data_IF_797444842254
#
_entry.id   IF_797444842254
#
_cell.length_a   1.000
_cell.length_b   1.000
_cell.length_c   1.000
_cell.angle_alpha   90.00
_cell.angle_beta   90.00
_cell.angle_gamma   90.00
#
_symmetry.space_group_name_H-M   'P 1'
#
loop_
_entity.id
_entity.type
_entity.pdbx_description
1 polymer ?
#
# COMPACT_ATOMS: atom_id res chain seq x y z
N UNK A 1 -12.37 -35.41 21.79
CA UNK A 1 -12.19 -34.32 21.20
C UNK A 1 -11.40 -33.92 19.79
N UNK A 2 -11.88 -34.07 18.35
CA UNK A 2 -11.40 -34.05 17.20
C UNK A 2 -10.78 -32.51 17.10
N UNK A 3 -9.10 -32.32 17.77
CA UNK A 3 -8.60 -30.82 17.46
C UNK A 3 -8.63 -31.11 15.28
N UNK A 4 -9.32 -30.11 14.74
CA UNK A 4 -9.27 -29.92 13.37
C UNK A 4 -7.92 -28.88 12.75
N UNK A 5 -7.69 -28.17 13.58
CA UNK A 5 -6.77 -27.00 13.49
C UNK A 5 -5.69 -26.60 14.55
N UNK A 6 -4.50 -26.65 13.57
CA UNK A 6 -3.24 -26.41 14.55
C UNK A 6 -2.58 -24.92 14.32
N UNK A 7 -2.04 -23.61 14.85
CA UNK A 7 -1.37 -22.60 14.40
C UNK A 7 -0.60 -22.94 15.61
N UNK A 8 1.05 -21.75 15.28
CA UNK A 8 2.29 -21.63 15.64
C UNK A 8 2.16 -19.92 16.14
N UNK A 9 2.09 -19.44 17.46
CA UNK A 9 2.32 -18.50 17.82
C UNK A 9 3.78 -17.97 18.00
N UNK A 10 4.32 -17.48 17.46
CA UNK A 10 6.12 -16.77 17.18
C UNK A 10 6.11 -14.91 18.11
N UNK A 11 6.83 -15.27 19.08
CA UNK A 11 7.01 -14.14 19.68
C UNK A 11 8.46 -13.71 19.91
N UNK A 12 9.13 -12.49 20.45
CA UNK A 12 10.62 -12.28 20.56
C UNK A 12 10.63 -12.12 22.04
N UNK A 13 9.98 -12.09 23.04
CA UNK A 13 9.73 -11.94 24.48
C UNK A 13 8.19 -12.61 25.30
N UNK A 14 8.44 -12.88 26.24
CA UNK A 14 7.44 -13.58 27.41
C UNK A 14 6.24 -12.53 27.36
N UNK A 15 6.37 -11.37 26.89
CA UNK A 15 5.52 -10.12 26.75
C UNK A 15 4.71 -10.37 25.63
N UNK A 16 5.31 -10.34 24.63
CA UNK A 16 4.76 -10.50 22.99
C UNK A 16 4.44 -11.58 22.86
N UNK A 17 4.78 -12.98 23.75
CA UNK A 17 4.34 -14.02 23.86
C UNK A 17 2.66 -13.79 24.38
N UNK A 18 2.88 -13.82 25.47
CA UNK A 18 1.55 -13.23 26.51
C UNK A 18 0.52 -12.24 25.98
N UNK A 19 1.21 -11.39 24.90
CA UNK A 19 -0.16 -10.53 23.93
C UNK A 19 -0.53 -11.11 22.65
N UNK A 20 0.32 -11.96 22.38
CA UNK A 20 -0.52 -12.69 20.73
C UNK A 20 -1.12 -14.44 21.14
N UNK A 21 -1.42 -14.79 22.19
CA UNK A 21 -1.81 -15.76 22.98
C UNK A 21 -3.09 -14.98 23.38
N UNK A 22 -2.87 -14.16 24.22
CA UNK A 22 -4.30 -13.43 24.53
C UNK A 22 -5.17 -13.48 23.77
N UNK A 23 -4.63 -12.68 22.26
CA UNK A 23 -5.34 -12.81 20.61
C UNK A 23 -5.96 -13.72 20.46
N UNK A 24 -5.14 -15.13 20.60
CA UNK A 24 -5.21 -16.39 19.64
C UNK A 24 -6.99 -17.30 20.65
N UNK A 25 -6.03 -17.06 21.97
CA UNK A 25 -7.55 -17.43 23.75
C UNK A 25 -9.21 -16.76 22.88
N UNK A 26 -8.99 -15.27 22.68
CA UNK A 26 -10.08 -14.83 22.46
C UNK A 26 -11.18 -15.42 20.82
N UNK A 27 -10.04 -15.78 19.82
CA UNK A 27 -10.46 -16.40 18.79
C UNK A 27 -10.93 -17.89 19.02
N UNK A 28 -10.90 -18.59 20.07
CA UNK A 28 -11.40 -19.23 20.45
C UNK A 28 -10.47 -20.80 20.18
N UNK A 29 -9.31 -20.21 20.00
CA UNK A 29 -7.85 -20.82 19.69
C UNK A 29 -7.44 -21.72 21.16
N UNK A 30 -7.00 -22.44 21.89
CA UNK A 30 -6.64 -22.85 23.02
C UNK A 30 -4.99 -23.49 23.39
N UNK A 31 -3.94 -23.13 23.83
CA UNK A 31 -2.42 -23.54 23.79
C UNK A 31 -2.56 -25.04 23.64
N UNK A 32 -1.63 -25.30 22.82
CA UNK A 32 -1.53 -27.13 22.90
C UNK A 32 0.31 -27.86 23.40
N UNK A 33 0.00 -28.02 24.86
CA UNK A 33 0.97 -27.84 25.17
C UNK A 33 1.59 -26.44 26.35
N UNK A 34 2.82 -26.79 26.19
CA UNK A 34 4.26 -25.60 26.65
C UNK A 34 4.67 -25.12 25.95
N UNK A 35 5.06 -23.38 26.02
CA UNK A 35 5.98 -22.68 25.32
C UNK A 35 7.00 -23.56 25.32
N UNK A 36 7.71 -22.69 23.88
CA UNK A 36 8.62 -23.77 23.45
C UNK A 36 10.16 -22.54 23.10
N UNK A 37 11.09 -22.20 23.90
CA UNK A 37 12.02 -21.77 23.10
C UNK A 37 12.99 -22.16 22.05
N UNK A 38 12.93 -21.48 21.41
CA UNK A 38 14.06 -22.07 19.97
C UNK A 38 15.14 -21.48 20.27
N UNK A 39 15.49 -20.36 20.35
CA UNK A 39 16.58 -19.20 20.86
C UNK A 39 16.58 -18.51 21.61
N UNK A 40 17.82 -17.50 22.25
CA UNK A 40 17.11 -16.76 23.21
C UNK A 40 16.46 -15.82 22.95
N UNK A 41 16.25 -15.58 21.64
CA UNK A 41 14.99 -14.26 21.53
C UNK A 41 13.82 -14.65 20.57
N UNK A 42 12.98 -15.94 20.70
CA UNK A 42 12.39 -16.63 20.24
C UNK A 42 11.50 -17.98 21.00
N UNK A 43 10.34 -17.15 21.32
CA UNK A 43 9.48 -17.94 22.13
C UNK A 43 8.04 -18.30 20.83
N UNK A 44 7.68 -20.18 21.29
CA UNK A 44 6.63 -20.66 20.34
C UNK A 44 5.94 -21.54 21.34
N UNK A 45 4.67 -21.33 20.76
CA UNK A 45 3.29 -21.51 21.80
C UNK A 45 2.31 -22.27 20.18
N UNK A 46 2.54 -23.43 20.10
CA UNK A 46 1.59 -24.41 19.21
C UNK A 46 -0.20 -23.85 19.83
N UNK A 47 -1.11 -23.82 19.26
CA UNK A 47 -1.87 -23.49 19.41
C UNK A 47 -3.28 -24.46 18.77
N UNK A 48 -4.14 -24.42 19.10
CA UNK A 48 -5.26 -25.67 18.40
C UNK A 48 -6.97 -25.39 18.83
N UNK A 49 -7.79 -25.59 17.80
CA UNK A 49 -9.09 -25.14 17.94
C UNK A 49 -10.11 -26.20 17.56
N UNK A 50 -10.80 -26.27 18.33
CA UNK A 50 -12.16 -27.34 17.99
C UNK A 50 -12.81 -26.46 17.21
N UNK A 51 -13.29 -26.69 15.61
CA UNK A 51 -14.56 -26.04 15.02
C UNK A 51 -13.59 -25.12 13.96
N UNK A 52 -14.22 -24.20 13.39
CA UNK A 52 -14.13 -23.27 12.00
C UNK A 52 -13.26 -22.02 13.22
N UNK A 53 -12.43 -21.94 12.88
CA UNK A 53 -11.87 -20.40 13.67
C UNK A 53 -13.04 -19.27 13.54
N UNK A 54 -13.41 -18.61 14.06
CA UNK A 54 -14.69 -17.67 14.40
C UNK A 54 -14.04 -16.37 13.53
N UNK A 55 -12.66 -16.34 13.22
CA UNK A 55 -12.29 -15.52 12.23
C UNK A 55 -10.55 -15.81 12.27
N UNK A 56 -10.88 -16.81 10.90
CA UNK A 56 -9.63 -16.98 10.52
C UNK A 56 -8.61 -15.96 9.64
N UNK A 57 -7.27 -16.48 9.52
CA UNK A 57 -6.89 -15.27 8.44
C UNK A 57 -7.34 -15.41 7.33
N UNK A 58 -8.09 -16.12 6.80
CA UNK A 58 -8.95 -16.73 5.57
C UNK A 58 -10.28 -15.69 5.67
N UNK A 59 -10.91 -15.16 6.22
CA UNK A 59 -11.98 -14.18 6.09
C UNK A 59 -11.44 -12.98 5.88
N UNK A 60 -12.59 -12.73 4.65
CA UNK A 60 -12.63 -11.15 4.05
C UNK A 60 -12.88 -10.40 4.96
N UNK A 61 -12.23 -9.09 5.66
CA UNK A 61 -11.98 -8.06 6.14
C UNK A 61 -13.45 -7.65 6.43
N UNK A 62 -14.24 -7.42 7.41
CA UNK A 62 -15.06 -6.63 7.88
C UNK A 62 -15.31 -4.88 7.07
N UNK A 63 -13.79 -4.61 7.35
CA UNK A 63 -13.23 -3.03 6.64
C UNK A 63 -12.19 -2.84 6.58
N UNK A 64 -11.20 -1.59 5.83
CA UNK A 64 -10.24 -1.71 5.74
C UNK A 64 -9.42 -0.18 6.38
N UNK A 65 -8.45 -0.49 7.02
CA UNK A 65 -7.26 0.78 7.16
C UNK A 65 -6.84 1.39 5.46
N UNK A 66 -7.06 2.13 4.90
CA UNK A 66 -6.92 2.24 3.84
C UNK A 66 -5.42 3.38 3.98
N UNK A 67 -4.95 3.03 2.79
CA UNK A 67 -3.39 3.72 2.63
C UNK A 67 -3.11 4.37 1.07
N UNK A 68 -2.84 5.06 1.14
CA UNK A 68 -2.77 6.12 -0.40
C UNK A 68 -1.22 6.03 -0.80
N UNK A 69 -0.92 5.51 -1.45
CA UNK A 69 0.32 5.31 -2.16
C UNK A 69 0.65 6.54 -3.51
N UNK A 70 0.97 7.32 -3.57
CA UNK A 70 1.37 8.14 -4.78
C UNK A 70 2.96 9.02 -4.65
N UNK A 71 2.81 9.66 -6.24
CA UNK A 71 4.22 10.43 -6.51
C UNK A 71 4.40 9.80 -7.54
N UNK A 72 5.72 9.59 -8.05
CA UNK A 72 6.23 8.93 -9.53
C UNK A 72 7.46 7.61 -8.87
N UNK A 73 8.05 7.19 -9.55
CA UNK A 73 8.82 6.05 -9.56
C UNK A 73 9.34 4.59 -8.08
N UNK A 74 10.06 5.75 -7.53
CA UNK A 74 10.32 5.49 -6.61
C UNK A 74 9.11 5.12 -5.33
N UNK A 75 8.00 5.52 -5.59
CA UNK A 75 6.66 5.53 -4.72
C UNK A 75 6.25 3.86 -5.31
N UNK A 76 6.27 3.39 -6.67
CA UNK A 76 5.90 2.47 -6.97
C UNK A 76 6.67 1.28 -7.52
N UNK A 77 6.42 0.16 -8.42
CA UNK A 77 7.01 -0.91 -8.59
C UNK A 77 7.87 -0.13 -9.91
N UNK A 78 9.63 -0.06 -9.21
CA UNK A 78 10.25 -0.15 -9.98
C UNK A 78 11.73 -0.64 -9.89
N UNK A 79 11.10 -1.37 -8.64
CA UNK A 79 12.28 -2.55 -8.46
C UNK A 79 12.78 -3.41 -9.50
N UNK A 80 13.59 -3.54 -10.23
CA UNK A 80 13.81 -4.28 -11.32
C UNK A 80 14.01 -5.94 -10.88
N UNK A 81 14.13 -5.93 -9.35
CA UNK A 81 14.59 -7.84 -9.16
C UNK A 81 13.36 -8.65 -9.48
N UNK A 82 13.87 -9.90 -9.29
CA UNK A 82 13.41 -11.03 -9.38
C UNK A 82 12.13 -10.98 -9.02
N UNK A 83 10.67 -10.96 -8.70
CA UNK A 83 9.50 -11.33 -7.48
C UNK A 83 9.17 -12.35 -7.55
N UNK A 84 9.23 -12.57 -5.97
CA UNK A 84 9.31 -14.06 -5.01
C UNK A 84 8.08 -14.33 -4.42
N UNK A 85 6.67 -14.65 -5.12
CA UNK A 85 5.70 -14.45 -5.12
C UNK A 85 5.20 -15.88 -4.15
N UNK A 86 6.15 -17.09 -4.21
CA UNK A 86 5.69 -17.65 -2.76
C UNK A 86 6.97 -17.68 -1.67
N UNK A 87 7.04 -16.12 -1.37
CA UNK A 87 7.54 -15.82 -0.20
C UNK A 87 7.35 -14.16 0.19
N UNK A 88 8.16 -13.30 0.10
CA UNK A 88 8.11 -12.06 0.61
C UNK A 88 6.83 -11.35 -0.22
N UNK A 89 6.70 -11.45 -1.50
CA UNK A 89 5.79 -10.98 -2.56
C UNK A 89 4.76 -11.53 -2.83
N UNK A 90 4.41 -12.97 -1.95
CA UNK A 90 3.14 -13.46 -1.94
C UNK A 90 2.40 -12.66 -1.39
N UNK A 91 0.71 -12.83 -1.77
CA UNK A 91 -0.91 -12.15 -1.73
C UNK A 91 -0.65 -12.01 -0.46
N UNK A 92 -1.76 -11.88 0.59
CA UNK A 92 -2.12 -11.61 1.77
C UNK A 92 -3.70 -11.52 1.48
N UNK A 93 -4.70 -12.37 2.20
CA UNK A 93 -5.88 -12.10 1.34
C UNK A 93 -6.31 -10.82 2.10
N UNK A 94 -6.04 -10.41 3.51
CA UNK A 94 -6.38 -9.33 4.27
C UNK A 94 -5.63 -8.01 3.18
N UNK A 95 -4.98 -8.15 2.42
CA UNK A 95 -4.08 -6.87 1.83
C UNK A 95 -4.93 -7.24 0.26
N UNK A 96 -5.96 -5.58 0.34
CA UNK A 96 -6.29 -5.68 -1.23
C UNK A 96 -5.56 -4.04 -1.63
N UNK A 97 -6.14 -3.74 -3.11
CA UNK A 97 -5.88 -2.81 -3.62
C UNK A 97 -6.97 -2.39 -4.54
N UNK A 98 -7.60 -1.25 -4.81
CA UNK A 98 -8.46 -0.54 -5.67
C UNK A 98 -7.26 -0.84 -7.39
N UNK A 99 -8.29 -1.56 -7.81
CA UNK A 99 -7.74 -1.88 -9.34
C UNK A 99 -8.19 -0.92 -10.49
N UNK A 100 -7.34 -1.02 -11.39
CA UNK A 100 -7.19 0.04 -12.63
C UNK A 100 -6.97 -0.50 -13.82
N UNK A 101 -6.23 -1.80 -13.57
CA UNK A 101 -5.71 -2.51 -15.09
C UNK A 101 -7.39 -3.24 -15.10
N UNK A 102 -7.10 -3.69 -16.66
CA UNK A 102 -8.44 -4.88 -17.00
C UNK A 102 -8.60 -6.16 -16.21
N UNK A 103 -7.26 -6.80 -16.22
CA UNK A 103 -6.99 -7.93 -15.26
C UNK A 103 -6.41 -7.75 -13.75
N UNK A 104 -6.51 -8.74 -13.08
CA UNK A 104 -5.93 -8.65 -11.55
C UNK A 104 -4.85 -8.78 -11.99
N UNK A 105 -4.41 -9.80 -12.31
CA UNK A 105 -2.98 -9.79 -13.20
C UNK A 105 -2.94 -10.11 -14.95
N UNK A 106 -1.50 -9.80 -15.25
CA UNK A 106 -1.52 -10.25 -16.65
C UNK A 106 -1.86 -11.85 -17.04
N UNK A 107 -3.01 -11.67 -17.89
CA UNK A 107 -4.25 -13.09 -18.12
C UNK A 107 -5.12 -13.45 -17.15
N UNK A 108 -5.19 -12.96 -15.96
CA UNK A 108 -5.58 -13.18 -14.81
C UNK A 108 -7.43 -12.94 -15.04
N UNK A 109 -7.74 -13.17 -13.67
CA UNK A 109 -9.40 -12.49 -13.62
C UNK A 109 -9.68 -10.88 -14.08
N UNK A 110 -10.70 -10.99 -14.68
CA UNK A 110 -11.13 -9.28 -14.58
C UNK A 110 -11.50 -8.47 -14.13
N UNK A 111 -10.93 -7.45 -13.80
CA UNK A 111 -11.56 -6.50 -13.24
C UNK A 111 -11.82 -4.98 -13.25
N UNK A 112 -12.90 -4.39 -13.06
CA UNK A 112 -12.91 -2.74 -13.29
C UNK A 112 -12.51 -1.97 -12.60
N UNK A 113 -12.24 -0.49 -12.75
CA UNK A 113 -11.59 0.74 -12.37
C UNK A 113 -12.45 0.85 -10.92
N UNK A 114 -11.27 0.44 -9.51
CA UNK A 114 -11.69 0.46 -8.35
C UNK A 114 -12.71 -0.77 -7.80
N UNK A 115 -12.05 -1.88 -8.51
CA UNK A 115 -12.52 -3.02 -8.11
C UNK A 115 -11.95 -3.11 -6.57
N UNK A 116 -12.32 -3.80 -5.42
CA UNK A 116 -11.34 -4.59 -4.43
C UNK A 116 -10.79 -5.95 -4.86
N UNK A 117 -9.31 -5.78 -5.38
CA UNK A 117 -8.50 -6.89 -5.66
C UNK A 117 -7.55 -7.49 -4.76
N UNK A 118 -7.07 -8.84 -4.62
CA UNK A 118 -5.93 -9.07 -4.37
C UNK A 118 -4.73 -7.81 -4.36
N UNK A 119 -3.60 -7.74 -3.62
CA UNK A 119 -2.76 -6.47 -3.63
C UNK A 119 -1.60 -7.90 -4.17
N UNK A 120 -0.38 -7.95 -5.09
CA UNK A 120 0.25 -8.28 -5.14
C UNK A 120 1.73 -6.89 -5.35
N UNK A 121 3.25 -7.50 -5.34
CA UNK A 121 4.55 -7.17 -5.40
C UNK A 121 3.81 -5.58 -6.91
N UNK A 122 3.31 -5.81 -7.92
CA UNK A 122 3.02 -5.01 -8.66
C UNK A 122 1.82 -4.25 -8.76
N UNK A 123 1.70 -3.43 -7.97
CA UNK A 123 0.00 -2.47 -7.80
C UNK A 123 -0.45 -1.94 -8.60
N UNK A 124 -1.61 -1.37 -9.39
CA UNK A 124 -2.55 -0.95 -10.47
C UNK A 124 -2.01 0.73 -10.27
N UNK A 125 -0.79 1.10 -10.09
CA UNK A 125 -0.50 2.29 -10.62
C UNK A 125 -0.65 3.33 -11.89
N UNK A 126 -1.07 4.48 -11.74
CA UNK A 126 -1.15 4.80 -13.07
C UNK A 126 -0.56 4.74 -14.25
N UNK A 127 0.60 4.22 -14.18
CA UNK A 127 1.33 3.51 -15.08
C UNK A 127 1.87 2.04 -14.86
N UNK A 128 1.03 1.04 -15.61
CA UNK A 128 1.43 -0.18 -15.92
C UNK A 128 2.33 -0.68 -15.96
N UNK A 129 3.55 -1.16 -14.96
CA UNK A 129 4.89 -2.04 -14.74
C UNK A 129 4.58 -3.66 -15.08
N UNK A 130 3.42 -4.25 -15.32
CA UNK A 130 3.45 -5.39 -14.73
C UNK A 130 3.88 -6.28 -16.04
N UNK A 131 4.04 -5.81 -17.18
CA UNK A 131 4.56 -6.22 -18.43
C UNK A 131 6.19 -5.81 -18.91
N UNK A 132 6.47 -5.11 -17.65
CA UNK A 132 8.47 -5.23 -17.53
C UNK A 132 8.76 -6.71 -16.74
N UNK A 133 8.87 -7.51 -17.30
CA UNK A 133 9.78 -8.84 -17.07
C UNK A 133 11.24 -8.62 -16.62
N UNK A 134 11.42 -9.21 -15.47
CA UNK A 134 13.07 -9.52 -15.08
C UNK A 134 13.28 -10.76 -16.28
N UNK A 135 14.26 -10.84 -16.89
CA UNK A 135 14.80 -11.55 -17.65
C UNK A 135 14.74 -13.25 -17.42
N UNK A 136 14.83 -13.50 -15.81
CA UNK A 136 14.57 -14.71 -15.34
C UNK A 136 13.65 -15.27 -14.94
N UNK A 137 12.04 -14.15 -15.25
CA UNK A 137 10.99 -14.42 -14.69
C UNK A 137 10.41 -15.68 -15.26
N UNK A 138 9.77 -16.38 -14.11
CA UNK A 138 8.89 -17.65 -14.60
C UNK A 138 7.90 -17.05 -14.13
N UNK A 139 6.36 -16.74 -15.42
CA UNK A 139 5.68 -16.19 -15.45
C UNK A 139 4.75 -17.27 -15.37
N UNK A 140 4.39 -18.12 -15.30
CA UNK A 140 3.68 -19.81 -14.67
C UNK A 140 3.55 -19.15 -13.21
N UNK A 141 4.61 -18.82 -12.78
CA UNK A 141 4.37 -18.70 -11.29
C UNK A 141 4.23 -17.25 -10.77
N UNK A 142 4.15 -16.79 -11.54
CA UNK A 142 3.22 -15.06 -11.30
C UNK A 142 4.34 -14.20 -10.93
N UNK A 143 5.78 -14.41 -11.28
CA UNK A 143 6.70 -13.90 -11.45
C UNK A 143 6.90 -12.57 -12.76
N UNK A 144 5.86 -11.85 -12.64
CA UNK A 144 5.58 -10.83 -13.63
C UNK A 144 5.99 -9.21 -13.00
N UNK A 145 6.26 -8.19 -13.70
CA UNK A 145 6.77 -6.92 -13.77
C UNK A 145 7.79 -7.20 -12.72
N UNK A 146 8.11 -5.59 -12.47
CA UNK A 146 8.86 -4.81 -11.68
C UNK A 146 8.10 -5.16 -10.06
N UNK A 147 8.83 -4.86 -8.72
CA UNK A 147 8.38 -4.98 -7.70
C UNK A 147 8.33 -3.81 -7.34
N UNK A 148 6.95 -3.10 -6.60
CA UNK A 148 6.89 -2.19 -5.67
C UNK A 148 7.00 -2.51 -3.82
N UNK A 149 7.12 -1.88 -3.07
CA UNK A 149 7.10 -1.33 -1.55
C UNK A 149 5.77 -1.42 -0.76
N UNK A 150 4.73 -1.04 -1.81
CA UNK A 150 3.18 -1.18 -0.86
C UNK A 150 3.02 -2.42 -0.52
N UNK A 151 2.87 -3.49 -1.04
CA UNK A 151 2.72 -4.74 -0.28
C UNK A 151 3.41 -5.01 0.90
N UNK A 152 4.53 -4.70 0.93
CA UNK A 152 5.91 -4.94 2.01
C UNK A 152 5.03 -4.15 3.18
N UNK A 153 4.99 -2.84 2.76
CA UNK A 153 4.19 -1.42 3.80
C UNK A 153 2.82 -2.30 4.52
N UNK A 154 2.13 -2.60 3.88
CA UNK A 154 1.07 -3.43 4.14
C UNK A 154 1.19 -4.63 5.50
N UNK A 155 1.75 -5.66 4.82
CA UNK A 155 2.45 -6.77 5.32
C UNK A 155 2.76 -6.92 6.44
N UNK A 156 4.19 -5.70 6.75
CA UNK A 156 4.26 -5.06 8.15
C UNK A 156 3.32 -4.74 8.94
N UNK A 157 2.09 -3.86 8.70
CA UNK A 157 1.19 -3.29 9.12
C UNK A 157 0.20 -4.11 10.03
N UNK A 158 0.09 -5.20 8.92
CA UNK A 158 -0.79 -5.83 9.02
C UNK A 158 -1.03 -6.85 10.72
N UNK A 159 0.18 -6.99 11.81
CA UNK A 159 0.19 -7.85 12.95
C UNK A 159 0.01 -6.33 13.95
N UNK A 160 -0.52 -5.12 13.57
CA UNK A 160 -1.18 -4.30 14.26
C UNK A 160 -1.93 -3.74 14.09
N UNK A 161 -3.06 -4.34 13.48
CA UNK A 161 -4.59 -4.04 13.03
C UNK A 161 -5.20 -5.15 13.70
N UNK A 162 -6.34 -4.91 14.09
CA UNK A 162 -7.81 -5.63 14.31
C UNK A 162 -8.06 -6.98 13.53
N UNK A 163 -8.12 -8.51 13.65
CA UNK A 163 -8.09 -8.99 12.74
C UNK A 163 -9.72 -9.03 11.84
N UNK A 164 -10.18 -8.57 12.40
CA UNK A 164 -11.16 -8.22 11.29
C UNK A 164 -11.22 -7.05 10.28
N UNK A 165 -10.08 -6.12 10.71
CA UNK A 165 -9.50 -5.49 9.48
C UNK A 165 -8.99 -5.73 8.52
N UNK A 166 -8.43 -5.15 7.68
CA UNK A 166 -7.57 -5.19 6.46
C UNK A 166 -7.24 -4.39 5.72
N UNK A 167 -5.80 -3.99 5.14
CA UNK A 167 -5.47 -3.39 4.50
C UNK A 167 -5.90 -2.70 2.63
N UNK A 168 -5.88 -1.67 2.59
CA UNK A 168 -6.56 -1.60 1.23
C UNK A 168 -5.85 0.08 1.03
N UNK A 169 -4.96 -0.99 -0.15
CA UNK A 169 -4.38 -0.15 -1.07
C UNK A 169 -4.78 0.81 -1.99
N UNK A 170 -4.53 2.58 -2.55
CA UNK A 170 -4.85 3.18 -3.29
C UNK A 170 -3.48 3.36 -3.70
N UNK A 171 -3.34 2.60 -5.06
CA UNK A 171 -2.30 2.97 -5.57
C UNK A 171 -2.53 4.27 -6.89
N UNK A 172 -1.72 5.38 -6.66
CA UNK A 172 -2.09 6.20 -7.45
C UNK A 172 -0.72 6.96 -8.03
N UNK A 173 0.15 6.15 -7.78
CA UNK A 173 1.60 6.72 -8.69
C UNK A 173 2.03 6.78 -9.90
N UNK A 174 2.76 7.62 -10.59
CA UNK A 174 3.19 7.31 -12.09
C UNK A 174 4.98 7.88 -12.22
N UNK A 175 5.76 7.08 -12.52
CA UNK A 175 6.88 7.43 -12.97
C UNK A 175 7.20 8.39 -13.71
N UNK A 176 8.29 8.87 -13.48
CA UNK A 176 8.47 10.55 -13.97
C UNK A 176 7.67 12.00 -14.82
N UNK A 177 6.39 11.96 -13.38
CA UNK A 177 5.67 12.67 -12.96
C UNK A 177 6.05 13.97 -12.13
N UNK A 178 6.37 14.91 -12.22
CA UNK A 178 6.64 16.09 -11.64
C UNK A 178 5.34 17.03 -11.58
N UNK A 179 5.68 18.43 -9.95
CA UNK A 179 4.64 19.31 -10.64
C UNK A 179 5.17 20.40 -11.48
N UNK A 180 6.66 20.62 -11.78
CA UNK A 180 7.11 21.48 -13.25
C UNK A 180 7.19 21.01 -13.91
N UNK A 181 7.01 20.08 -14.57
CA UNK A 181 7.46 19.36 -15.64
C UNK A 181 5.81 18.21 -16.21
N UNK A 182 6.04 18.09 -17.53
CA UNK A 182 5.45 16.74 -18.18
C UNK A 182 4.05 17.08 -18.38
N UNK A 183 3.41 15.91 -18.91
CA UNK A 183 2.38 16.33 -19.87
C UNK A 183 1.30 16.19 -18.61
N UNK A 184 0.14 17.01 -19.02
CA UNK A 184 -1.18 16.81 -18.33
C UNK A 184 -2.27 15.18 -17.97
N UNK A 185 -2.10 15.28 -19.07
CA UNK A 185 -2.99 13.86 -19.57
C UNK A 185 -4.14 14.08 -19.53
N UNK A 186 -4.98 13.23 -18.93
CA UNK A 186 -6.72 13.35 -19.21
C UNK A 186 -7.45 12.41 -18.11
N UNK A 187 -8.26 12.85 -17.28
CA UNK A 187 -9.17 12.14 -16.09
C UNK A 187 -10.27 11.87 -16.50
N UNK A 188 -10.96 10.68 -16.14
CA UNK A 188 -11.91 9.58 -16.22
C UNK A 188 -12.90 9.74 -15.40
N UNK A 189 -13.68 9.84 -15.02
CA UNK A 189 -14.12 9.03 -13.90
C UNK A 189 -14.39 7.70 -13.69
N UNK A 190 -14.60 6.83 -15.05
CA UNK A 190 -14.35 5.30 -15.13
C UNK A 190 -13.25 4.79 -15.06
N UNK A 191 -12.34 5.40 -15.94
CA UNK A 191 -10.54 4.69 -16.00
C UNK A 191 -9.99 5.47 -15.45
N UNK A 192 -10.06 6.54 -14.57
CA UNK A 192 -8.85 7.21 -13.51
C UNK A 192 -7.85 8.51 -14.70
N UNK A 193 -6.62 8.93 -14.01
CA UNK A 193 -6.03 9.17 -14.94
C UNK A 193 -5.44 8.37 -16.06
N UNK A 194 -4.77 9.65 -17.13
CA UNK A 194 -4.90 8.47 -18.43
C UNK A 194 -3.03 8.39 -18.42
N UNK A 195 -2.72 7.28 -19.24
CA UNK A 195 -1.22 6.50 -18.99
C UNK A 195 -0.27 7.53 -19.28
N UNK A 196 -0.26 8.89 -20.11
CA UNK A 196 0.16 10.10 -20.44
C UNK A 196 0.16 10.83 -19.58
N UNK A 197 -1.15 10.90 -18.59
CA UNK A 197 -0.34 12.06 -17.18
C UNK A 197 0.57 12.01 -16.58
N UNK A 198 1.31 13.02 -16.25
CA UNK A 198 2.54 13.04 -16.06
C UNK A 198 2.53 14.70 -15.10
N UNK A 199 1.66 15.06 -14.50
CA UNK A 199 1.69 16.48 -13.83
C UNK A 199 0.61 16.48 -12.77
N UNK A 200 1.80 16.93 -11.78
CA UNK A 200 1.36 16.81 -10.59
C UNK A 200 0.75 18.17 -9.90
N UNK A 201 -0.45 18.32 -9.26
CA UNK A 201 -1.11 20.00 -9.24
C UNK A 201 -2.61 19.67 -8.60
N UNK A 202 -2.55 20.85 -7.91
CA UNK A 202 -4.58 20.89 -7.73
C UNK A 202 -5.01 21.60 -9.13
N UNK A 203 -6.25 20.29 -9.25
CA UNK A 203 -7.17 20.54 -10.50
C UNK A 203 -6.51 19.41 -11.89
N UNK A 204 -4.98 18.75 -11.61
CA UNK A 204 -4.54 18.48 -12.68
C UNK A 204 -4.96 16.88 -12.70
N UNK A 205 -5.21 16.04 -13.78
CA UNK A 205 -5.50 14.73 -13.93
C UNK A 205 -4.95 13.84 -12.35
N UNK A 206 -3.82 13.86 -12.31
CA UNK A 206 -2.92 12.66 -11.17
C UNK A 206 -3.91 13.68 -9.88
N UNK A 207 -3.69 14.04 -9.94
CA UNK A 207 -4.50 15.02 -8.45
C UNK A 207 -5.73 14.23 -8.27
N UNK A 208 -7.22 14.77 -9.53
CA UNK A 208 -8.30 13.69 -9.70
C UNK A 208 -8.36 12.57 -9.32
N UNK A 209 -7.39 11.85 -9.56
CA UNK A 209 -7.38 10.39 -9.48
C UNK A 209 -7.18 9.62 -8.59
N UNK A 210 -5.81 10.71 -7.69
CA UNK A 210 -5.53 10.62 -6.08
C UNK A 210 -6.95 11.25 -5.22
N UNK A 211 -7.43 12.11 -5.57
CA UNK A 211 -8.62 12.35 -4.90
C UNK A 211 -9.70 11.28 -4.90
N UNK A 212 -10.13 10.99 -6.13
CA UNK A 212 -11.28 10.10 -6.88
C UNK A 212 -11.17 8.91 -6.33
N UNK A 213 -10.26 8.29 -6.17
CA UNK A 213 -9.46 6.89 -5.64
C UNK A 213 -9.88 6.49 -4.32
N UNK A 214 -8.89 7.52 -3.57
CA UNK A 214 -8.71 7.52 -2.03
C UNK A 214 -10.40 7.61 -1.51
N UNK A 215 -11.60 8.95 -2.13
CA UNK A 215 -12.61 8.50 -1.56
C UNK A 215 -13.47 7.50 -1.64
N UNK A 216 -13.12 6.96 -3.43
CA UNK A 216 -13.73 5.75 -3.40
C UNK A 216 -13.80 4.92 -2.78
N UNK A 217 -12.68 4.74 -1.85
CA UNK A 217 -12.09 3.68 -1.04
C UNK A 217 -12.88 3.85 0.47
N UNK A 218 -12.65 5.29 0.63
CA UNK A 218 -13.60 5.17 1.48
C UNK A 218 -15.37 5.28 1.45
N UNK A 219 -15.60 5.30 0.70
CA UNK A 219 -17.23 5.12 0.59
C UNK A 219 -17.54 3.45 0.17
N UNK A 220 -16.36 2.66 -0.15
CA UNK A 220 -16.65 1.63 -0.22
C UNK A 220 -17.32 0.54 0.97
N UNK A 221 -17.10 1.30 2.28
CA UNK A 221 -17.38 1.26 3.86
C UNK A 221 -17.48 2.22 4.31
N UNK A 222 -18.70 2.20 5.27
CA UNK A 222 -18.21 3.70 6.29
C UNK A 222 -17.46 3.69 7.68
N UNK A 223 -16.80 2.50 7.73
CA UNK A 223 -16.15 1.74 8.91
C UNK A 223 -14.51 1.87 8.22
N UNK A 224 -14.37 2.19 6.97
CA UNK A 224 -12.84 2.47 6.35
C UNK A 224 -12.25 3.48 6.63
N UNK A 225 -11.07 3.79 7.19
CA UNK A 225 -10.31 4.35 8.04
C UNK A 225 -8.76 5.12 7.23
N UNK A 226 -9.01 6.13 6.61
CA UNK A 226 -7.95 6.68 5.97
C UNK A 226 -6.86 6.78 7.09
N UNK A 227 -5.85 5.71 6.78
CA UNK A 227 -4.61 5.83 7.97
C UNK A 227 -3.59 6.76 7.51
N UNK A 228 -2.99 6.92 6.32
CA UNK A 228 -1.90 7.70 5.43
C UNK A 228 -1.62 7.87 4.18
N UNK A 229 -1.06 8.64 3.89
CA UNK A 229 -0.72 8.75 2.46
C UNK A 229 0.98 8.10 2.61
N UNK A 230 1.35 7.49 1.69
CA UNK A 230 2.85 6.81 1.96
C UNK A 230 3.38 7.90 -0.05
N UNK A 231 3.99 9.35 0.25
CA UNK A 231 4.50 10.17 -0.67
C UNK A 231 6.30 10.12 -0.77
N UNK A 232 5.90 9.78 -2.32
CA UNK A 232 7.53 9.89 -2.89
C UNK A 232 7.47 10.12 -4.09
N UNK A 233 8.34 11.35 -4.22
CA UNK A 233 8.13 12.61 -5.28
C UNK A 233 9.29 13.49 -5.24
N UNK A 234 9.89 14.17 -6.19
CA UNK A 234 10.76 15.15 -6.30
C UNK A 234 11.64 14.84 -7.42
N UNK A 235 12.20 13.56 -8.29
CA UNK A 235 13.03 13.49 -8.72
C UNK A 235 13.12 14.04 -10.34
N UNK A 236 12.22 14.19 -10.51
CA UNK A 236 12.03 14.74 -12.11
C UNK A 236 11.44 16.99 -11.92
N UNK A 237 10.87 17.18 -10.93
CA UNK A 237 11.31 18.28 -10.51
C UNK A 237 12.89 18.94 -10.41
N UNK A 238 13.42 18.01 -9.77
CA UNK A 238 14.90 18.49 -9.48
C UNK A 238 15.82 18.70 -10.54
N UNK A 239 15.35 17.87 -11.86
CA UNK A 239 16.04 17.97 -12.86
C UNK A 239 15.17 19.70 -14.37
N UNK A 240 14.55 20.12 -13.58
CA UNK A 240 13.82 21.18 -14.21
C UNK A 240 14.19 22.34 -13.71
N UNK A 241 14.07 23.67 -14.65
CA UNK A 241 14.64 25.20 -14.25
C UNK A 241 14.54 25.92 -13.06
N UNK A 242 12.95 25.00 -13.13
CA UNK A 242 11.78 25.73 -12.27
C UNK A 242 11.54 25.37 -11.26
N UNK A 243 13.13 23.63 -10.73
CA UNK A 243 12.49 22.52 -9.16
C UNK A 243 12.25 24.06 -7.90
N UNK A 244 12.43 25.24 -8.17
CA UNK A 244 12.30 25.79 -6.80
C UNK A 244 10.62 25.99 -6.58
N UNK A 245 10.06 25.79 -7.51
CA UNK A 245 8.18 26.09 -7.13
C UNK A 245 7.91 24.89 -6.74
N UNK A 246 8.45 23.87 -6.66
CA UNK A 246 7.89 22.61 -6.14
C UNK A 246 7.06 22.42 -5.00
N UNK A 247 8.38 23.34 -4.03
CA UNK A 247 7.30 23.17 -2.57
C UNK A 247 6.20 23.68 -2.14
N UNK A 248 6.12 25.31 -3.17
CA UNK A 248 4.64 25.42 -2.63
C UNK A 248 3.60 25.23 -3.71
N UNK A 249 3.91 24.20 -4.98
CA UNK A 249 3.12 23.52 -5.10
C UNK A 249 2.61 22.33 -5.14
N UNK A 250 3.63 21.66 -3.87
CA UNK A 250 3.11 20.22 -3.20
C UNK A 250 2.58 20.76 -2.40
N UNK A 251 2.49 21.89 -1.34
CA UNK A 251 1.99 22.41 -0.77
C UNK A 251 0.56 23.09 -0.57
N UNK A 252 0.15 23.76 -1.80
CA UNK A 252 -0.90 23.97 -2.39
C UNK A 252 -1.68 22.75 -2.48
N UNK A 253 -0.96 21.30 -3.26
CA UNK A 253 -1.90 20.44 -3.37
C UNK A 253 -2.71 19.78 -2.34
N UNK A 254 -0.90 19.51 -1.14
CA UNK A 254 -1.78 18.53 0.37
C UNK A 254 -2.94 19.65 1.16
N UNK A 255 -2.38 21.07 0.79
CA UNK A 255 -3.98 22.09 1.24
C UNK A 255 -5.29 21.65 0.51
N UNK A 256 -5.30 21.59 -0.60
CA UNK A 256 -6.47 20.53 -1.62
C UNK A 256 -7.03 19.59 -1.17
N UNK A 257 -5.58 18.86 -1.05
CA UNK A 257 -6.14 17.18 -0.42
C UNK A 257 -6.97 17.25 0.83
N UNK A 258 -6.42 17.87 1.62
CA UNK A 258 -7.15 17.81 2.83
C UNK A 258 -8.44 18.52 2.86
N UNK A 259 -8.60 19.85 2.45
CA UNK A 259 -9.88 20.26 2.02
C UNK A 259 -10.86 19.12 1.09
N UNK A 260 -10.63 18.74 0.77
CA UNK A 260 -11.50 17.88 -0.63
C UNK A 260 -11.99 16.43 0.19
N UNK A 261 -11.24 15.95 1.23
CA UNK A 261 -11.79 15.01 2.04
C UNK A 261 -12.21 15.06 3.14
N UNK A 262 -12.47 16.16 3.99
CA UNK A 262 -12.76 16.96 4.87
C UNK A 262 -14.37 16.41 4.98
N UNK A 263 -15.03 16.26 3.86
CA UNK A 263 -16.14 15.10 4.07
C UNK A 263 -16.78 13.86 4.69
N UNK A 264 -15.14 13.21 4.54
CA UNK A 264 -14.74 12.29 5.00
C UNK A 264 -13.88 12.16 6.29
N UNK A 265 -14.06 13.14 7.53
CA UNK A 265 -13.29 13.13 8.72
C UNK A 265 -13.40 11.88 9.78
N UNK A 266 -14.50 11.89 9.71
CA UNK A 266 -14.92 10.81 10.80
C UNK A 266 -14.40 9.33 10.42
N UNK A 267 -13.98 9.08 8.85
CA UNK A 267 -13.29 8.33 8.57
C UNK A 267 -11.62 8.38 8.29
N UNK A 268 -11.28 9.90 8.94
CA UNK A 268 -9.54 9.76 8.95
C UNK A 268 -9.04 9.40 10.04
N UNK A 269 -7.62 8.62 10.15
CA UNK A 269 -6.83 8.85 11.36
C UNK A 269 -6.85 10.06 12.08
N UNK A 270 -7.22 10.09 13.55
CA UNK A 270 -7.47 11.54 14.00
C UNK A 270 -8.74 12.17 14.36
N UNK A 271 -9.63 11.35 13.12
CA UNK A 271 -10.65 11.91 12.96
C UNK A 271 -10.95 13.46 12.13
N UNK A 272 -9.98 13.57 11.47
CA UNK A 272 -9.72 14.74 10.60
C UNK A 272 -9.07 14.63 9.75
N UNK A 273 -8.99 14.89 8.23
CA UNK A 273 -8.43 14.70 7.13
C UNK A 273 -6.78 16.04 7.03
N UNK A 274 -6.97 17.07 7.74
CA UNK A 274 -5.85 17.60 8.61
C UNK A 274 -4.78 16.80 9.21
N UNK A 275 -5.26 15.92 9.96
CA UNK A 275 -4.09 15.46 10.41
C UNK A 275 -3.96 13.76 10.30
N UNK A 276 -4.12 13.30 8.86
CA UNK A 276 -3.96 12.46 7.96
C UNK A 276 -2.21 12.65 7.79
N UNK A 277 -1.19 11.32 8.20
CA UNK A 277 0.12 12.05 8.08
C UNK A 277 0.19 11.54 6.49
N UNK A 278 1.39 12.82 6.15
CA UNK A 278 1.83 11.82 5.00
C UNK A 278 3.37 11.63 4.62
N UNK A 279 3.61 10.51 4.58
CA UNK A 279 4.93 9.89 4.70
C UNK A 279 5.43 10.08 3.49
N UNK A 280 6.49 11.54 3.70
CA UNK A 280 6.91 12.04 2.59
C UNK A 280 8.48 10.76 2.69
N UNK A 281 8.71 10.05 1.70
CA UNK A 281 9.87 9.52 1.66
C UNK A 281 10.81 9.91 0.86
N UNK A 282 12.16 9.20 1.15
CA UNK A 282 13.58 10.16 0.70
C UNK A 282 13.60 9.76 -1.25
N UNK A 283 14.79 9.95 -1.34
CA UNK A 283 15.56 9.32 -2.76
C UNK A 283 16.64 8.84 -2.96
N UNK A 284 17.06 8.39 -4.44
CA UNK A 284 18.09 7.27 -3.86
C UNK A 284 19.49 8.61 -3.91
N UNK A 285 20.44 7.62 -3.78
CA UNK A 285 22.08 8.28 -4.09
C UNK A 285 22.06 9.05 -5.16
N UNK A 286 21.81 8.28 -5.95
CA UNK A 286 21.97 9.12 -7.49
C UNK A 286 21.11 10.36 -7.87
N UNK A 287 20.25 10.87 -7.43
CA UNK A 287 19.49 11.78 -7.38
C UNK A 287 19.92 13.03 -6.35
N UNK A 288 20.48 12.90 -5.23
CA UNK A 288 21.01 13.52 -4.54
C UNK A 288 22.73 13.99 -4.67
N UNK A 289 23.24 13.00 -5.85
CA UNK A 289 24.56 13.42 -6.01
C UNK A 289 24.69 14.30 -7.46
N UNK A 290 23.42 14.01 -8.27
CA UNK A 290 23.47 14.55 -9.50
C UNK A 290 22.92 16.26 -9.08
N UNK A 291 21.54 16.38 -7.98
CA UNK A 291 21.19 17.36 -7.80
C UNK A 291 20.80 17.97 -6.55
N UNK A 292 22.57 17.66 -5.60
CA UNK A 292 22.86 18.36 -4.60
C UNK A 292 21.95 19.70 -4.44
N UNK A 293 21.62 20.55 -4.71
CA UNK A 293 21.37 22.08 -4.38
C UNK A 293 20.28 22.11 -4.62
N UNK A 294 19.31 21.45 -5.56
CA UNK A 294 17.81 21.33 -6.12
C UNK A 294 17.27 20.46 -5.05
N UNK A 295 18.13 19.29 -4.71
CA UNK A 295 17.41 18.31 -3.34
C UNK A 295 17.13 19.08 -2.29
N UNK A 296 18.07 19.71 -1.59
CA UNK A 296 17.88 20.55 -0.27
C UNK A 296 16.68 21.68 -0.67
N UNK A 297 16.10 22.23 -1.61
CA UNK A 297 14.74 22.76 -1.81
C UNK A 297 13.88 22.14 -2.09
N UNK A 298 14.02 20.46 -2.64
CA UNK A 298 12.33 19.93 -2.95
C UNK A 298 12.76 18.88 -1.62
N UNK A 299 13.19 18.44 -0.75
CA UNK A 299 13.95 17.52 0.18
C UNK A 299 13.86 17.66 1.62
N UNK A 300 14.38 19.54 1.51
CA UNK A 300 14.78 19.46 3.11
C UNK A 300 13.88 19.97 3.86
#
# INVERSE_FOLDING_TARGET
MSIKHYDVVRAASPSDLAEKLTHKLKEGWQPYGGPVAITPYTLMQAVAIEGEPQVGPSSEPDWYYVIVLAGQSNAMAYGEGLPLPDSYDAPDPRIKQLARRSTVTPGGAACRYNDIIPADHCLHDVQDMSTLNHPRADLSKGQYGCVGQGLHIAKKLLPYIPNNAGILLVPCCRGGSAFTQGAEGTFSESTGASQDSARWGVGKPLYQDLISRTKAALQKNPKNVLLAVCWMQGEFDMSAATHAQQPALFTAMLTQFRADLSVFNAQCHGGSAADVPWICGDTTYYWKNTYATQYDTVYG
#
